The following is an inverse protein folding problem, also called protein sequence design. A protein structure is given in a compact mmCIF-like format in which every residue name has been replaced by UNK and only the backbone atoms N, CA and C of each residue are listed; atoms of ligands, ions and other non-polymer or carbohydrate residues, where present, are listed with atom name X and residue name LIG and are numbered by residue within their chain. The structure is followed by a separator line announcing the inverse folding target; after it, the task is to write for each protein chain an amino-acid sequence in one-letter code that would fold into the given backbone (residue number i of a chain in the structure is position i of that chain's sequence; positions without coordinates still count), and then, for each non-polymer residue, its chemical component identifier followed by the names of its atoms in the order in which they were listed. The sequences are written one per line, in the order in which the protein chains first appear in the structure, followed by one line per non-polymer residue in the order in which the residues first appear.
data_IF_645738379342
#
_entry.id   IF_645738379342
#
_cell.length_a   1.000
_cell.length_b   1.000
_cell.length_c   1.000
_cell.angle_alpha   90.00
_cell.angle_beta   90.00
_cell.angle_gamma   90.00
#
_symmetry.space_group_name_H-M   'P 1'
#
loop_
_entity.id
_entity.type
_entity.pdbx_description
1 polymer ?
#
# COMPACT_ATOMS: atom_id res chain seq x y z
N UNK A 1 -4.31 13.46 4.03
CA UNK A 1 -4.35 14.74 4.22
C UNK A 1 -4.83 15.33 4.85
N UNK A 2 -6.23 15.13 5.10
CA UNK A 2 -7.23 15.86 6.41
C UNK A 2 -6.89 15.07 7.70
N UNK A 3 -6.25 13.95 8.20
CA UNK A 3 -6.41 13.35 9.00
C UNK A 3 -5.09 13.91 9.52
N UNK A 4 -3.86 14.22 9.09
CA UNK A 4 -2.48 14.79 9.56
C UNK A 4 -2.96 16.37 9.65
N UNK A 5 -3.77 16.75 9.27
CA UNK A 5 -4.13 18.81 9.52
C UNK A 5 -5.05 18.67 10.98
N UNK A 6 -6.10 17.03 10.84
CA UNK A 6 -6.61 17.41 12.82
C UNK A 6 -5.79 16.73 13.48
N UNK A 7 -4.06 16.33 13.73
CA UNK A 7 -3.19 16.02 14.61
C UNK A 7 -3.19 17.62 15.30
N UNK A 8 -3.56 18.85 14.66
CA UNK A 8 -3.24 20.30 15.82
C UNK A 8 -5.11 20.98 15.97
N UNK A 9 -5.56 20.16 15.63
CA UNK A 9 -7.23 20.52 16.13
C UNK A 9 -7.50 20.94 17.34
N UNK A 10 -6.99 22.59 18.23
CA UNK A 10 -7.34 22.10 19.66
C UNK A 10 -9.13 21.78 19.85
N UNK A 11 -9.17 20.79 20.27
CA UNK A 11 -10.84 20.57 21.12
C UNK A 11 -11.23 22.18 21.52
N UNK A 12 -12.26 22.70 20.88
CA UNK A 12 -13.11 23.86 21.17
C UNK A 12 -13.12 23.84 22.70
N UNK A 13 -12.91 25.29 23.07
CA UNK A 13 -13.33 26.07 24.14
C UNK A 13 -12.81 25.17 26.12
N UNK A 14 -13.31 24.17 25.99
CA UNK A 14 -13.58 23.54 27.11
C UNK A 14 -12.54 22.61 27.48
N UNK A 15 -11.33 22.28 26.93
CA UNK A 15 -9.38 22.02 27.44
C UNK A 15 -8.50 23.18 27.85
N UNK A 16 -9.44 24.46 27.51
CA UNK A 16 -8.61 26.01 27.30
C UNK A 16 -8.76 26.33 28.54
N UNK A 17 -9.65 26.56 29.35
CA UNK A 17 -10.07 26.81 30.13
C UNK A 17 -9.55 26.01 31.47
N UNK A 18 -9.44 24.61 31.75
CA UNK A 18 -8.82 23.69 32.43
C UNK A 18 -7.00 23.89 32.40
N UNK A 19 -6.74 24.10 31.18
CA UNK A 19 -5.02 24.22 30.86
C UNK A 19 -4.62 25.25 31.42
N UNK A 20 -5.22 26.47 31.26
CA UNK A 20 -4.99 28.13 31.61
C UNK A 20 -5.06 27.91 33.45
N UNK A 21 -5.72 27.50 33.99
CA UNK A 21 -6.12 27.31 35.15
C UNK A 21 -5.06 26.36 35.70
N UNK A 22 -4.86 25.09 35.19
CA UNK A 22 -3.85 24.28 36.06
C UNK A 22 -2.57 25.21 35.98
N UNK A 23 -2.19 25.67 34.48
CA UNK A 23 -0.85 27.25 34.98
C UNK A 23 -1.09 27.82 35.89
N UNK A 24 -2.30 28.63 36.02
CA UNK A 24 -2.48 29.55 37.22
C UNK A 24 -1.84 28.97 38.63
N UNK A 25 -2.22 27.87 39.05
CA UNK A 25 -2.38 26.74 40.30
C UNK A 25 -1.12 26.66 40.10
N UNK A 26 -0.51 26.50 39.80
CA UNK A 26 1.11 25.92 39.52
C UNK A 26 2.23 27.44 39.80
N UNK A 27 1.64 28.71 39.48
CA UNK A 27 2.25 29.89 39.26
C UNK A 27 1.82 30.03 41.21
N UNK A 28 0.87 29.67 41.50
CA UNK A 28 0.36 29.83 43.24
C UNK A 28 0.38 28.56 44.03
N UNK A 29 1.71 27.97 43.26
CA UNK A 29 2.16 26.64 44.35
C UNK A 29 1.19 25.52 44.42
N UNK A 30 0.11 25.42 44.21
CA UNK A 30 -0.93 24.37 44.98
C UNK A 30 -0.89 23.24 43.94
N UNK A 31 0.28 23.26 42.56
CA UNK A 31 -0.16 21.99 41.99
C UNK A 31 1.41 21.85 42.00
N UNK A 32 2.33 20.42 41.67
CA UNK A 32 3.22 19.78 41.39
C UNK A 32 3.36 20.19 39.84
N UNK A 33 4.52 20.10 39.26
CA UNK A 33 4.99 20.35 38.29
C UNK A 33 4.55 19.22 37.04
N UNK A 34 4.19 17.76 38.27
CA UNK A 34 4.35 16.65 37.60
C UNK A 34 2.22 16.44 36.75
N UNK A 35 1.98 17.30 38.22
CA UNK A 35 0.49 17.35 37.91
C UNK A 35 0.32 18.60 36.31
N UNK A 36 0.69 19.76 36.29
CA UNK A 36 0.68 20.45 35.15
C UNK A 36 1.38 19.56 33.56
N UNK A 37 2.17 18.69 33.87
CA UNK A 37 2.48 17.88 32.50
C UNK A 37 1.03 17.17 32.35
N UNK A 38 0.56 16.68 33.69
CA UNK A 38 -0.48 15.86 33.78
C UNK A 38 -1.84 16.73 33.23
N UNK A 39 -1.91 17.99 33.35
CA UNK A 39 -3.09 18.54 32.77
C UNK A 39 -3.25 19.37 31.48
N UNK A 40 -1.76 19.47 31.13
CA UNK A 40 -1.44 19.55 30.02
C UNK A 40 -1.28 18.38 28.71
N UNK A 41 -2.19 17.29 29.15
CA UNK A 41 -2.06 16.02 28.56
C UNK A 41 -3.19 16.15 27.07
N UNK A 42 -2.02 16.06 26.46
CA UNK A 42 -1.87 15.36 25.19
C UNK A 42 -2.90 14.67 25.08
N UNK A 43 -4.16 14.82 24.65
CA UNK A 43 -5.49 14.07 24.92
C UNK A 43 -5.40 12.80 24.25
N UNK A 44 -4.69 11.98 25.06
CA UNK A 44 -4.00 10.38 25.05
C UNK A 44 -4.99 9.77 24.61
N UNK A 45 -6.03 9.47 24.72
CA UNK A 45 -7.50 9.24 24.09
C UNK A 45 -7.85 9.42 22.31
N UNK A 46 -7.49 11.00 22.49
CA UNK A 46 -7.49 11.11 20.81
C UNK A 46 -6.25 11.28 19.74
N UNK A 47 -4.77 11.19 20.44
CA UNK A 47 -4.38 10.63 19.46
C UNK A 47 -4.10 9.32 19.74
N UNK A 48 -4.68 8.02 20.46
CA UNK A 48 -4.38 6.86 20.34
C UNK A 48 -5.56 6.47 18.98
N UNK A 49 -6.54 7.05 19.13
CA UNK A 49 -7.53 7.04 18.31
C UNK A 49 -6.98 7.78 17.06
N UNK A 50 -6.65 9.01 17.50
CA UNK A 50 -6.05 9.54 15.50
C UNK A 50 -4.84 8.34 14.92
N UNK A 51 -4.06 8.08 15.50
CA UNK A 51 -2.85 6.49 15.04
C UNK A 51 -3.69 5.45 14.59
N UNK A 52 -4.80 5.00 15.03
CA UNK A 52 -5.15 3.77 14.77
C UNK A 52 -6.61 4.28 13.47
N UNK A 53 -6.79 5.78 13.53
CA UNK A 53 -7.29 5.69 11.96
C UNK A 53 -6.62 6.35 11.36
N UNK A 54 -5.27 6.90 11.56
CA UNK A 54 -4.52 7.16 10.35
C UNK A 54 -3.64 5.57 9.86
N UNK A 55 -3.53 4.85 10.80
CA UNK A 55 -2.89 3.01 10.82
C UNK A 55 -4.39 2.88 9.70
N UNK A 56 -5.33 2.59 9.90
CA UNK A 56 -6.27 2.10 9.04
C UNK A 56 -6.53 2.69 7.45
N UNK A 57 -6.39 4.14 7.49
CA UNK A 57 -6.47 4.84 6.47
C UNK A 57 -5.13 4.49 5.46
N UNK A 58 -3.91 4.20 5.75
CA UNK A 58 -2.61 3.48 5.35
C UNK A 58 -2.90 1.91 4.56
N UNK A 59 -3.50 1.71 5.63
CA UNK A 59 -4.07 0.36 5.57
C UNK A 59 -4.96 -0.21 4.32
N UNK A 60 -6.29 0.82 4.46
CA UNK A 60 -7.26 1.15 3.37
C UNK A 60 -6.33 1.63 1.64
N UNK A 61 -5.42 2.28 1.93
CA UNK A 61 -4.61 2.88 0.82
C UNK A 61 -3.91 1.64 0.13
N UNK A 62 -2.99 1.38 1.06
CA UNK A 62 -2.27 -0.43 0.67
C UNK A 62 -3.11 -1.24 0.17
N UNK A 63 -4.10 -1.55 0.36
CA UNK A 63 -5.28 -2.69 0.10
C UNK A 63 -5.57 -2.16 -1.06
N UNK A 64 -6.62 -1.15 -1.17
CA UNK A 64 -6.89 -0.52 -2.47
C UNK A 64 -6.16 0.12 -3.88
N UNK A 65 -5.01 0.66 -3.55
CA UNK A 65 -4.38 0.74 -4.52
C UNK A 65 -3.07 -0.07 -4.54
N UNK A 66 -2.39 -0.92 -3.81
CA UNK A 66 -0.93 -1.27 -4.34
C UNK A 66 -1.85 -2.88 -4.31
N UNK A 67 -2.82 -3.47 -3.66
CA UNK A 67 -3.26 -4.56 -4.17
C UNK A 67 -4.35 -4.71 -5.54
N UNK A 68 -5.48 -3.82 -5.42
CA UNK A 68 -6.19 -4.46 -6.44
C UNK A 68 -5.95 -3.04 -7.49
N UNK A 69 -4.84 -2.20 -7.21
CA UNK A 69 -4.00 -1.05 -8.39
C UNK A 69 -3.25 -1.88 -8.85
N UNK A 70 -1.78 -2.51 -8.58
CA UNK A 70 -0.28 -2.68 -8.94
C UNK A 70 -0.66 -4.32 -9.04
N UNK A 71 -1.31 -4.90 -8.10
CA UNK A 71 -1.36 -6.52 -8.10
C UNK A 71 -1.75 -6.92 -9.60
N UNK A 72 -3.31 -6.76 -9.26
CA UNK A 72 -4.50 -6.99 -10.10
C UNK A 72 -3.57 -6.85 -11.87
N UNK A 73 -3.41 -5.72 -12.10
CA UNK A 73 -2.63 -4.95 -13.09
C UNK A 73 -1.67 -5.74 -13.67
N UNK A 74 -0.58 -6.18 -13.20
CA UNK A 74 0.58 -6.86 -12.87
C UNK A 74 -0.04 -8.59 -13.45
N UNK A 75 -0.72 -8.67 -12.62
CA UNK A 75 -1.09 -10.07 -12.98
C UNK A 75 -1.89 -10.54 -14.52
N UNK A 76 -3.16 -9.41 -14.88
CA UNK A 76 -3.53 -9.24 -15.99
C UNK A 76 -2.75 -9.16 -16.76
N UNK A 77 -1.64 -8.45 -17.20
CA UNK A 77 -0.40 -8.19 -17.86
C UNK A 77 0.33 -8.94 -18.25
N UNK A 78 0.72 -9.60 -16.82
CA UNK A 78 1.15 -11.03 -16.95
C UNK A 78 0.50 -12.42 -17.78
N UNK A 79 -0.67 -12.83 -17.79
CA UNK A 79 -1.59 -13.20 -17.82
C UNK A 79 -1.91 -12.71 -19.88
N UNK A 80 -1.82 -12.03 -20.00
CA UNK A 80 -2.04 -11.10 -21.63
C UNK A 80 -0.64 -11.74 -22.33
N UNK A 81 0.71 -11.53 -21.42
CA UNK A 81 1.73 -12.33 -21.95
C UNK A 81 1.77 -13.68 -22.26
N UNK A 82 1.40 -14.27 -21.22
CA UNK A 82 1.45 -15.53 -20.62
C UNK A 82 0.39 -16.59 -22.19
N UNK A 83 -0.05 -16.00 -22.22
CA UNK A 83 -1.80 -16.73 -22.52
C UNK A 83 -3.01 -15.97 -23.40
N UNK A 84 -2.65 -14.91 -24.92
CA UNK A 84 -2.94 -14.20 -25.18
C UNK A 84 -4.30 -14.89 -25.93
N UNK A 85 -5.24 -14.72 -25.69
CA UNK A 85 -6.91 -15.16 -26.33
C UNK A 85 -6.57 -14.85 -27.90
N UNK A 86 -7.05 -15.81 -28.85
CA UNK A 86 -6.76 -15.74 -30.26
C UNK A 86 -7.48 -14.40 -30.30
N UNK A 87 -8.47 -13.52 -30.22
CA UNK A 87 -8.93 -12.53 -30.71
C UNK A 87 -8.19 -11.29 -30.61
N UNK A 88 -6.89 -11.86 -28.96
CA UNK A 88 -6.32 -10.20 -28.46
C UNK A 88 -5.26 -10.76 -29.46
N UNK A 89 -4.66 -11.47 -29.31
CA UNK A 89 -3.54 -11.74 -30.86
C UNK A 89 -4.12 -11.18 -32.71
N UNK A 90 -5.22 -11.30 -32.81
CA UNK A 90 -5.62 -10.49 -34.14
C UNK A 90 -5.56 -9.15 -33.70
N UNK A 91 -6.10 -8.64 -32.62
CA UNK A 91 -5.84 -7.06 -31.82
C UNK A 91 -4.51 -6.79 -32.05
N UNK A 92 -3.94 -7.61 -31.85
CA UNK A 92 -2.05 -7.23 -31.31
C UNK A 92 -1.16 -6.99 -32.52
N UNK A 93 -1.68 -8.14 -33.58
CA UNK A 93 -1.01 -7.79 -35.29
C UNK A 93 -1.45 -6.72 -35.50
N UNK A 94 -2.82 -5.94 -35.68
CA UNK A 94 -4.27 -5.16 -36.07
C UNK A 94 -3.66 -3.84 -35.78
N UNK A 95 -3.32 -3.61 -34.16
CA UNK A 95 -2.84 -2.23 -33.37
C UNK A 95 -1.46 -1.95 -33.29
N UNK A 96 -0.22 -3.40 -33.82
CA UNK A 96 0.77 -2.67 -33.63
C UNK A 96 1.25 -2.90 -32.20
N UNK A 97 0.75 -3.22 -31.18
CA UNK A 97 1.14 -3.31 -30.00
C UNK A 97 2.20 -4.04 -29.84
N UNK A 98 3.30 -3.70 -29.89
CA UNK A 98 4.79 -4.36 -29.17
C UNK A 98 4.58 -4.75 -27.67
N UNK A 99 5.11 -6.07 -27.50
CA UNK A 99 5.36 -6.78 -26.52
C UNK A 99 6.10 -6.10 -25.53
N UNK A 100 6.77 -5.19 -26.40
CA UNK A 100 8.52 -4.35 -25.54
C UNK A 100 7.08 -3.48 -24.63
N UNK A 101 6.15 -2.59 -25.21
CA UNK A 101 5.32 -1.66 -24.27
C UNK A 101 4.56 -2.41 -23.07
N UNK A 102 3.88 -3.48 -23.23
CA UNK A 102 3.59 -4.53 -22.13
C UNK A 102 4.29 -4.34 -20.96
N UNK A 103 5.65 -5.40 -21.21
CA UNK A 103 6.55 -5.62 -20.56
C UNK A 103 7.30 -4.08 -19.88
N UNK A 104 7.70 -3.22 -20.54
CA UNK A 104 7.58 -1.50 -19.76
C UNK A 104 6.85 -1.49 -19.07
N UNK A 105 5.46 -1.81 -19.25
CA UNK A 105 4.29 -0.98 -18.55
C UNK A 105 4.44 -2.20 -17.39
N UNK A 106 5.06 -3.41 -17.52
CA UNK A 106 4.82 -3.77 -16.23
C UNK A 106 5.91 -3.84 -15.16
N UNK A 107 7.17 -3.37 -15.68
CA UNK A 107 8.37 -2.78 -15.01
C UNK A 107 7.70 -1.56 -14.33
N UNK A 108 7.34 -0.96 -15.01
CA UNK A 108 7.02 0.84 -14.14
C UNK A 108 6.05 0.09 -12.89
N UNK A 109 4.82 -0.65 -13.21
CA UNK A 109 4.38 -1.19 -12.25
C UNK A 109 4.47 -1.61 -10.98
N UNK A 110 6.04 -2.41 -11.73
CA UNK A 110 6.38 -3.08 -10.43
C UNK A 110 7.63 -1.92 -9.28
N UNK A 111 8.19 -1.35 -10.37
CA UNK A 111 8.63 -0.26 -9.39
C UNK A 111 7.77 0.91 -8.72
N UNK A 112 6.55 0.81 -8.97
CA UNK A 112 5.73 1.70 -8.72
C UNK A 112 4.97 0.76 -7.07
N UNK A 113 5.10 -0.07 -7.32
CA UNK A 113 4.13 -1.39 -6.34
C UNK A 113 6.09 -1.04 -5.24
N UNK A 114 7.01 -1.47 -5.31
CA UNK A 114 8.09 -1.26 -4.45
C UNK A 114 8.43 -0.33 -3.74
N UNK A 115 8.42 1.12 -4.34
CA UNK A 115 8.37 2.36 -3.77
C UNK A 115 7.10 2.70 -2.85
N UNK A 116 6.01 2.29 -3.25
CA UNK A 116 4.96 2.51 -2.44
C UNK A 116 5.15 1.89 -1.15
N UNK A 117 5.33 0.32 -1.40
CA UNK A 117 5.93 -0.90 -0.01
C UNK A 117 6.65 -0.40 0.79
N UNK A 118 7.20 0.99 0.27
CA UNK A 118 8.85 1.46 1.08
C UNK A 118 7.76 2.04 2.25
N UNK A 119 7.37 3.17 1.82
CA UNK A 119 6.53 4.19 2.67
C UNK A 119 5.59 3.28 3.64
N UNK A 120 5.06 2.36 3.49
CA UNK A 120 4.23 1.92 3.97
C UNK A 120 4.78 0.85 5.02
N UNK A 121 5.35 0.35 5.00
CA UNK A 121 6.29 -0.28 6.16
C UNK A 121 7.07 0.35 7.14
N UNK A 122 7.18 1.57 6.85
CA UNK A 122 7.78 2.78 7.83
C UNK A 122 6.79 3.02 8.98
N UNK A 123 5.40 2.61 8.46
CA UNK A 123 3.98 3.16 8.81
C UNK A 123 3.89 2.31 10.02
N UNK A 124 3.06 0.78 9.08
CA UNK A 124 2.70 0.20 9.74
C UNK A 124 3.48 -1.33 10.37
N UNK A 125 4.73 -1.06 10.68
CA UNK A 125 5.75 -1.84 11.33
C UNK A 125 6.22 -3.03 10.71
N UNK A 126 5.48 -4.31 11.72
CA UNK A 126 6.16 -5.80 11.56
C UNK A 126 5.05 -6.08 10.60
N UNK A 127 3.71 -5.41 10.52
CA UNK A 127 2.55 -6.31 9.46
C UNK A 127 2.67 -5.49 7.98
N UNK A 128 3.64 -4.59 7.57
CA UNK A 128 3.83 -3.72 6.56
C UNK A 128 5.02 -4.81 5.94
N UNK A 129 6.08 -4.92 6.69
CA UNK A 129 6.88 -5.76 6.10
C UNK A 129 6.17 -7.24 5.82
N UNK A 130 5.08 -8.19 6.49
CA UNK A 130 5.14 -8.97 6.08
C UNK A 130 4.28 -9.21 4.99
N UNK A 131 3.43 -7.61 4.41
CA UNK A 131 2.47 -7.91 3.46
C UNK A 131 3.46 -7.06 2.54
N UNK A 132 4.56 -6.77 2.61
CA UNK A 132 5.65 -6.09 1.34
C UNK A 132 6.27 -7.15 0.96
N UNK A 133 6.45 -8.28 1.86
CA UNK A 133 7.61 -9.55 1.55
C UNK A 133 6.39 -10.17 0.24
N UNK A 134 5.12 -10.47 0.99
CA UNK A 134 3.86 -11.34 0.05
C UNK A 134 3.80 -10.53 -1.34
N UNK A 135 3.91 -9.07 -1.38
CA UNK A 135 3.51 -8.31 -2.61
C UNK A 135 4.71 -8.43 -3.99
N UNK A 136 6.16 -8.46 -2.88
CA UNK A 136 7.60 -8.68 -3.72
C UNK A 136 7.67 -9.99 -4.41
N UNK A 137 7.10 -11.01 -3.65
CA UNK A 137 7.07 -12.58 -4.47
C UNK A 137 6.00 -12.91 -5.07
N UNK A 138 5.12 -12.35 -5.25
CA UNK A 138 3.51 -11.87 -6.08
C UNK A 138 4.42 -11.19 -7.65
N UNK A 139 5.12 -10.31 -6.87
CA UNK A 139 5.77 -9.50 -8.83
C UNK A 139 6.96 -10.62 -8.88
N UNK A 140 7.89 -11.23 -8.33
CA UNK A 140 8.60 -12.40 -8.49
C UNK A 140 8.12 -13.29 -9.42
N UNK A 141 7.28 -13.84 -8.73
CA UNK A 141 6.04 -14.94 -9.54
C UNK A 141 5.09 -14.11 -10.90
N UNK A 142 5.32 -13.43 -10.99
CA UNK A 142 4.43 -12.67 -12.05
C UNK A 142 5.61 -12.71 -13.60
N UNK A 143 6.98 -12.01 -12.80
CA UNK A 143 7.75 -12.20 -13.66
C UNK A 143 8.11 -13.55 -14.44
N UNK A 144 8.18 -14.59 -13.19
CA UNK A 144 8.43 -15.91 -13.31
C UNK A 144 7.90 -16.76 -14.66
N UNK A 145 6.24 -16.30 -14.25
CA UNK A 145 5.83 -16.84 -15.37
C UNK A 145 5.43 -16.39 -16.71
N UNK A 146 6.01 -15.00 -17.18
CA UNK A 146 5.98 -14.42 -18.21
C UNK A 146 7.25 -15.09 -18.60
N UNK A 147 8.34 -15.02 -17.88
CA UNK A 147 9.63 -16.09 -18.49
C UNK A 147 9.83 -17.21 -18.64
N UNK A 148 8.72 -18.14 -18.18
CA UNK A 148 8.23 -19.34 -18.34
C UNK A 148 7.42 -19.75 -19.54
N UNK A 149 6.07 -18.59 -19.99
CA UNK A 149 5.71 -18.88 -21.23
C UNK A 149 6.78 -18.49 -22.18
N UNK A 150 7.62 -17.10 -22.25
CA UNK A 150 8.48 -17.38 -23.40
C UNK A 150 9.67 -18.87 -23.79
N UNK A 151 9.50 -19.10 -22.73
CA UNK A 151 10.26 -20.22 -22.96
C UNK A 151 9.64 -21.58 -23.61
N UNK A 152 8.44 -21.78 -23.25
CA UNK A 152 7.39 -22.64 -23.47
C UNK A 152 6.46 -22.22 -25.10
N UNK A 153 6.97 -21.72 -25.90
CA UNK A 153 6.54 -21.12 -26.86
C UNK A 153 5.46 -21.92 -27.76
N UNK A 154 5.40 -23.00 -27.72
CA UNK A 154 4.79 -24.43 -28.80
C UNK A 154 3.80 -24.94 -27.39
N UNK A 155 3.31 -24.79 -25.84
CA UNK A 155 2.57 -25.18 -25.20
C UNK A 155 2.11 -24.87 -24.20
N UNK A 156 1.04 -25.04 -23.90
CA UNK A 156 0.62 -24.28 -22.63
C UNK A 156 0.76 -23.96 -21.33
N UNK A 157 1.66 -22.85 -20.45
CA UNK A 157 2.19 -22.90 -19.50
C UNK A 157 1.19 -23.77 -18.59
N UNK A 158 1.09 -24.97 -17.89
CA UNK A 158 0.17 -25.17 -16.57
C UNK A 158 1.20 -25.80 -15.28
N UNK A 159 0.67 -25.64 -14.17
CA UNK A 159 1.63 -25.78 -13.02
C UNK A 159 2.73 -27.03 -12.87
N UNK A 160 2.26 -28.16 -13.77
CA UNK A 160 2.84 -29.46 -14.19
C UNK A 160 3.89 -29.14 -14.91
N UNK A 161 4.08 -27.89 -16.05
CA UNK A 161 5.28 -27.82 -16.96
C UNK A 161 4.63 -27.12 -18.12
N UNK A 162 5.20 -27.75 -19.27
CA UNK A 162 5.17 -27.00 -21.06
C UNK A 162 3.83 -28.22 -21.53
N UNK A 163 2.71 -28.18 -21.32
CA UNK A 163 1.83 -29.22 -21.80
C UNK A 163 1.52 -28.65 -23.24
N UNK A 164 1.72 -29.41 -24.39
CA UNK A 164 1.21 -29.00 -25.45
C UNK A 164 -0.50 -29.01 -25.79
N UNK A 165 -0.54 -27.63 -25.98
CA UNK A 165 -2.02 -27.45 -26.49
C UNK A 165 -2.62 -28.49 -27.02
N UNK A 166 -4.03 -28.59 -25.86
CA UNK A 166 -4.89 -29.79 -27.28
C UNK A 166 -5.49 -29.09 -28.23
N UNK A 167 -5.54 -29.05 -29.56
CA UNK A 167 -5.85 -28.82 -30.85
C UNK A 167 -7.46 -28.23 -30.40
#
# INVERSE_FOLDING_TARGET
ELAVQERWRIPGQRNILGATKAREDYEYGKVSLEDINKSQIHDWDYEEKNEAETRNHFFRILLQKVVLGNLLSLWLQSAFLAHPPKEVLLLRERMGVSDVKIFVSMILSAIQAVLRCKKVCVQLGLFGLFVSSFLMLFVAWSFFKVYKAYQCKESGWELSGCDPIPF
#
